data_IF_846430637022
#
_entry.id   IF_846430637022
#
_cell.length_a   1.000
_cell.length_b   1.000
_cell.length_c   1.000
_cell.angle_alpha   90.00
_cell.angle_beta   90.00
_cell.angle_gamma   90.00
#
_symmetry.space_group_name_H-M   'P 1'
#
loop_
_entity.id
_entity.type
_entity.pdbx_description
1 polymer ?
#
# COMPACT_ATOMS: atom_id res chain seq x y z
N UNK A 1 -1.60 -18.04 31.23
CA UNK A 1 -2.96 -17.38 32.38
C UNK A 1 -3.48 -16.52 33.04
N UNK A 2 -2.13 -16.07 33.48
CA UNK A 2 -1.81 -14.37 34.29
C UNK A 2 -2.04 -13.62 33.45
N UNK A 3 -0.97 -13.41 32.84
CA UNK A 3 -0.87 -12.70 31.48
C UNK A 3 -1.58 -12.21 30.54
N UNK A 4 -2.38 -13.66 30.45
CA UNK A 4 -3.34 -13.05 29.15
C UNK A 4 -5.03 -12.73 29.83
N UNK A 5 -5.01 -13.03 31.32
CA UNK A 5 -6.10 -11.98 32.03
C UNK A 5 -5.74 -10.83 31.67
N UNK A 6 -3.59 -10.37 32.47
CA UNK A 6 -3.94 -8.96 32.50
C UNK A 6 -4.01 -8.02 30.68
N UNK A 7 -4.17 -8.93 30.02
CA UNK A 7 -3.91 -8.49 28.37
C UNK A 7 -5.31 -7.94 28.25
N UNK A 8 -6.45 -8.67 28.76
CA UNK A 8 -7.64 -8.70 28.75
C UNK A 8 -8.03 -6.98 29.11
N UNK A 9 -7.52 -7.51 30.70
CA UNK A 9 -7.81 -6.13 31.69
C UNK A 9 -7.55 -5.16 31.10
N UNK A 10 -6.08 -4.79 30.42
CA UNK A 10 -5.59 -3.78 29.83
C UNK A 10 -6.40 -3.48 28.64
N UNK A 11 -7.15 -4.38 27.91
CA UNK A 11 -7.87 -3.92 26.54
C UNK A 11 -9.45 -3.30 26.92
N UNK A 12 -9.42 -3.66 28.39
CA UNK A 12 -11.20 -3.18 28.53
C UNK A 12 -11.06 -2.14 29.10
N UNK A 13 -9.66 -1.65 29.94
CA UNK A 13 -9.63 -0.02 30.36
C UNK A 13 -9.33 1.23 28.89
N UNK A 14 -8.60 0.52 28.05
CA UNK A 14 -8.06 1.59 27.29
C UNK A 14 -8.48 1.74 26.10
N UNK A 15 -9.10 0.54 25.17
CA UNK A 15 -9.49 0.47 24.06
C UNK A 15 -10.97 1.04 23.52
N UNK A 16 -11.04 2.13 22.38
CA UNK A 16 -12.07 2.30 22.45
C UNK A 16 -13.23 1.90 22.74
N UNK A 17 -14.56 2.79 22.97
CA UNK A 17 -15.79 2.03 23.19
C UNK A 17 -16.75 1.28 22.44
N UNK A 18 -16.13 1.83 20.98
CA UNK A 18 -16.92 0.80 19.78
C UNK A 18 -16.28 -0.68 19.48
N UNK A 19 -15.18 -0.72 19.88
CA UNK A 19 -14.08 -2.10 20.09
C UNK A 19 -14.39 -2.78 20.79
N UNK A 20 -14.78 -2.83 21.77
CA UNK A 20 -15.40 -3.83 23.27
C UNK A 20 -16.44 -4.42 22.82
N UNK A 21 -15.92 -5.90 22.03
CA UNK A 21 -17.12 -6.93 22.60
C UNK A 21 -16.68 -8.42 22.61
N UNK A 22 -17.56 -9.20 22.69
CA UNK A 22 -16.67 -10.58 22.88
C UNK A 22 -16.03 -11.04 21.77
N UNK A 23 -16.18 -10.71 20.15
CA UNK A 23 -15.54 -10.48 19.29
C UNK A 23 -13.79 -10.61 19.36
N UNK A 24 -13.84 -9.31 20.24
CA UNK A 24 -12.39 -9.07 20.70
C UNK A 24 -11.46 -9.43 21.87
N UNK A 25 -12.38 -10.27 22.27
CA UNK A 25 -12.00 -11.44 23.33
C UNK A 25 -11.49 -12.71 23.32
N UNK A 26 -12.41 -12.78 22.03
CA UNK A 26 -11.49 -14.56 21.50
C UNK A 26 -10.62 -13.94 21.04
N UNK A 27 -10.44 -12.62 19.62
CA UNK A 27 -8.81 -12.63 19.24
C UNK A 27 -8.14 -12.57 20.41
N UNK A 28 -7.95 -11.65 21.31
CA UNK A 28 -6.80 -11.54 22.24
C UNK A 28 -6.59 -12.94 23.13
N UNK A 29 -7.38 -13.56 23.24
CA UNK A 29 -7.37 -15.03 23.88
C UNK A 29 -6.43 -16.20 22.61
N UNK A 30 -6.55 -15.88 21.64
CA UNK A 30 -5.25 -16.73 20.85
C UNK A 30 -3.82 -16.46 21.17
N UNK A 31 -3.68 -17.66 20.92
CA UNK A 31 -1.99 -17.89 20.62
C UNK A 31 -2.01 -18.89 18.81
N UNK A 32 -1.34 -17.72 18.05
CA UNK A 32 -1.63 -18.06 17.00
C UNK A 32 -2.81 -18.57 16.46
N UNK A 33 -2.65 -19.69 15.94
CA UNK A 33 -3.95 -20.35 15.09
C UNK A 33 -4.88 -21.54 16.20
N UNK A 34 -4.32 -21.49 17.50
CA UNK A 34 -4.77 -21.55 18.58
C UNK A 34 -5.99 -20.91 19.40
N UNK A 35 -7.63 -21.51 18.99
CA UNK A 35 -8.25 -20.50 19.96
C UNK A 35 -8.55 -21.45 21.00
N UNK A 36 -8.04 -21.04 22.33
CA UNK A 36 -8.45 -21.31 23.92
C UNK A 36 -9.83 -21.87 24.15
N UNK A 37 -10.24 -23.16 24.55
CA UNK A 37 -11.66 -23.75 24.97
C UNK A 37 -12.46 -22.86 25.31
N UNK A 38 -14.04 -22.50 24.77
CA UNK A 38 -14.73 -21.77 25.62
C UNK A 38 -15.27 -21.05 26.89
N UNK A 39 -14.58 -22.54 27.41
CA UNK A 39 -14.79 -22.46 29.31
C UNK A 39 -13.57 -21.52 29.69
N UNK A 40 -11.80 -21.86 29.42
CA UNK A 40 -11.03 -21.05 29.43
C UNK A 40 -11.21 -19.74 29.41
N UNK A 41 -11.51 -19.38 28.18
CA UNK A 41 -11.90 -17.87 27.56
C UNK A 41 -12.93 -17.80 28.36
N UNK A 42 -14.04 -18.03 28.54
CA UNK A 42 -15.23 -17.79 29.76
C UNK A 42 -14.42 -17.19 30.98
N UNK A 43 -14.11 -17.81 31.58
CA UNK A 43 -13.94 -17.66 32.89
C UNK A 43 -12.54 -16.45 33.12
N UNK A 44 -11.53 -16.63 31.81
CA UNK A 44 -10.79 -15.63 31.91
C UNK A 44 -11.34 -13.92 31.87
N UNK A 45 -12.45 -14.06 30.98
CA UNK A 45 -12.92 -12.73 30.63
C UNK A 45 -13.72 -12.52 31.77
N UNK A 46 -14.92 -13.17 32.41
CA UNK A 46 -14.82 -12.58 33.87
C UNK A 46 -14.33 -12.46 34.54
N UNK A 47 -13.35 -13.33 35.16
CA UNK A 47 -12.41 -12.78 36.15
C UNK A 47 -11.44 -11.45 35.30
N UNK A 48 -11.22 -11.59 34.40
CA UNK A 48 -10.84 -9.80 33.74
C UNK A 48 -12.50 -8.54 33.86
N UNK A 49 -13.20 -9.13 33.79
CA UNK A 49 -14.36 -8.14 33.57
C UNK A 49 -14.74 -7.73 35.02
N UNK A 50 -14.94 -8.63 36.12
CA UNK A 50 -14.68 -8.38 37.41
C UNK A 50 -13.74 -7.78 38.22
N UNK A 51 -12.53 -7.86 37.62
CA UNK A 51 -11.13 -7.20 37.78
C UNK A 51 -11.60 -5.09 37.36
N UNK A 52 -12.13 -5.26 36.38
CA UNK A 52 -11.71 -3.90 35.66
C UNK A 52 -13.14 -3.17 35.89
N UNK A 53 -14.27 -3.75 35.54
CA UNK A 53 -15.51 -3.03 36.69
C UNK A 53 -15.80 -2.19 37.87
N UNK A 54 -14.91 -2.77 38.34
CA UNK A 54 -13.92 -1.94 39.89
C UNK A 54 -13.10 -0.82 40.00
N UNK A 55 -12.64 -0.96 38.53
CA UNK A 55 -11.05 0.04 38.31
C UNK A 55 -11.86 1.19 37.09
N UNK A 56 -13.16 1.22 37.09
CA UNK A 56 -13.94 1.84 35.79
C UNK A 56 -14.79 2.85 36.51
N UNK A 57 -14.83 3.96 36.48
CA UNK A 57 -15.52 5.67 37.25
C UNK A 57 -16.54 5.35 35.88
N UNK A 58 -16.13 5.12 34.66
CA UNK A 58 -17.07 5.71 33.48
C UNK A 58 -18.13 4.91 33.19
N UNK A 59 -19.60 5.19 33.33
CA UNK A 59 -20.57 4.22 33.35
C UNK A 59 -21.19 4.12 32.03
N UNK A 60 -20.68 4.72 30.77
CA UNK A 60 -21.04 3.87 29.78
C UNK A 60 -20.01 2.73 29.49
N UNK A 61 -18.71 3.08 29.57
CA UNK A 61 -17.83 2.00 29.41
C UNK A 61 -18.12 1.00 30.41
N UNK A 62 -18.19 0.91 31.33
CA UNK A 62 -18.58 0.39 32.70
C UNK A 62 -19.43 -1.19 32.01
N UNK A 63 -20.84 -0.40 31.47
CA UNK A 63 -21.88 -1.35 31.31
C UNK A 63 -21.42 -2.04 29.67
N UNK A 64 -20.41 -1.61 29.06
CA UNK A 64 -20.27 -2.27 27.76
C UNK A 64 -19.28 -3.27 28.15
N UNK A 65 -18.19 -3.04 28.82
CA UNK A 65 -16.89 -4.16 29.23
C UNK A 65 -18.10 -5.22 30.43
N UNK A 66 -19.62 -5.08 31.11
CA UNK A 66 -20.04 -6.22 31.33
C UNK A 66 -20.93 -6.66 31.00
N UNK A 67 -21.50 -6.14 29.51
CA UNK A 67 -22.40 -6.46 28.47
C UNK A 67 -21.88 -7.87 27.87
N UNK A 68 -20.08 -8.22 28.11
CA UNK A 68 -19.24 -8.70 27.27
C UNK A 68 -20.00 -9.60 27.60
N UNK A 69 -19.96 -10.38 28.80
CA UNK A 69 -20.70 -11.86 29.34
C UNK A 69 -22.09 -12.51 29.00
N UNK A 70 -22.67 -11.24 28.48
CA UNK A 70 -24.29 -11.57 27.67
C UNK A 70 -23.97 -12.27 26.67
N UNK A 71 -22.87 -11.47 26.04
CA UNK A 71 -22.61 -11.55 24.44
C UNK A 71 -22.16 -13.25 24.51
N UNK A 72 -21.48 -13.51 25.25
CA UNK A 72 -20.78 -14.90 25.01
C UNK A 72 -21.90 -16.10 25.85
N UNK A 73 -22.68 -15.28 26.63
CA UNK A 73 -24.05 -16.45 26.54
C UNK A 73 -24.97 -16.45 25.75
N UNK A 74 -24.77 -15.90 24.50
CA UNK A 74 -26.07 -15.57 23.31
C UNK A 74 -25.26 -16.82 21.96
N UNK A 75 -26.88 -17.57 21.84
CA UNK A 75 -26.60 -18.72 20.64
C UNK A 75 -26.19 -18.03 19.20
N UNK A 76 -25.82 -16.58 19.39
CA UNK A 76 -25.40 -15.77 18.02
C UNK A 76 -23.73 -15.71 18.19
N UNK A 77 -23.35 -16.28 18.94
CA UNK A 77 -21.94 -16.32 19.15
C UNK A 77 -20.95 -17.56 18.08
N UNK A 78 -21.62 -18.62 18.32
CA UNK A 78 -21.20 -20.29 17.82
C UNK A 78 -21.36 -20.07 15.98
N UNK A 79 -22.53 -19.71 15.58
CA UNK A 79 -21.79 -19.14 13.78
C UNK A 79 -20.37 -18.56 13.68
N UNK A 80 -20.64 -17.38 14.79
CA UNK A 80 -19.14 -16.63 14.14
C UNK A 80 -17.85 -17.13 14.54
N UNK A 81 -17.87 -18.37 15.39
CA UNK A 81 -16.54 -19.32 15.41
C UNK A 81 -16.33 -20.39 14.26
N UNK A 82 -17.52 -20.89 14.19
CA UNK A 82 -17.30 -21.33 12.59
C UNK A 82 -17.51 -20.43 11.25
N UNK A 83 -17.24 -19.45 11.18
CA UNK A 83 -17.20 -18.38 10.09
C UNK A 83 -15.64 -17.99 10.04
N UNK A 84 -15.24 -17.38 11.49
CA UNK A 84 -14.23 -17.20 11.58
C UNK A 84 -12.80 -18.48 11.13
N UNK A 85 -13.20 -19.50 11.85
CA UNK A 85 -12.31 -20.59 11.22
C UNK A 85 -12.17 -20.97 10.06
N UNK A 86 -13.37 -20.69 9.40
CA UNK A 86 -13.50 -21.71 8.20
C UNK A 86 -12.84 -19.75 6.82
N UNK A 87 -13.01 -18.75 7.45
CA UNK A 87 -12.25 -17.44 6.87
C UNK A 87 -11.41 -17.95 7.24
N UNK A 88 -10.38 -18.11 8.34
CA UNK A 88 -9.68 -18.46 8.36
C UNK A 88 -8.60 -19.15 7.72
N UNK A 89 -9.15 -20.29 7.66
CA UNK A 89 -8.53 -21.61 7.00
C UNK A 89 -8.53 -21.15 5.31
N UNK A 90 -9.31 -20.56 4.92
CA UNK A 90 -9.61 -20.20 3.32
C UNK A 90 -8.12 -19.00 2.82
N UNK A 91 -8.17 -18.05 4.08
CA UNK A 91 -7.31 -17.15 3.92
C UNK A 91 -5.33 -17.86 3.97
N UNK A 92 -5.08 -19.11 5.17
CA UNK A 92 -3.68 -19.60 4.91
C UNK A 92 -3.47 -20.22 4.03
N UNK A 93 -5.00 -21.26 3.16
CA UNK A 93 -4.64 -21.77 2.09
C UNK A 93 -4.11 -21.14 0.40
N UNK A 94 -4.80 -19.95 0.77
CA UNK A 94 -4.78 -18.45 -0.46
C UNK A 94 -3.13 -18.31 -0.46
N UNK A 95 -2.77 -18.52 0.99
CA UNK A 95 -1.40 -17.46 1.30
C UNK A 95 -0.18 -18.70 0.65
N UNK A 96 -0.50 -20.68 1.50
CA UNK A 96 0.48 -21.39 0.80
C UNK A 96 0.49 -21.57 -0.56
N UNK A 97 -1.04 -21.46 -1.40
CA UNK A 97 -0.86 -21.38 -2.61
C UNK A 97 -0.16 -20.23 -3.29
N UNK A 98 -0.24 -18.85 -2.92
CA UNK A 98 0.69 -18.13 -3.53
C UNK A 98 2.12 -17.96 -3.15
N UNK A 99 2.59 -18.90 -2.30
CA UNK A 99 4.13 -18.90 -1.49
C UNK A 99 4.49 -19.94 -2.75
N UNK A 100 3.19 -21.44 -3.22
CA UNK A 100 3.94 -22.45 -3.97
C UNK A 100 3.18 -21.97 -5.82
N UNK A 101 3.50 -20.50 -6.04
CA UNK A 101 3.44 -19.98 -7.24
C UNK A 101 4.46 -19.31 -7.54
N UNK A 102 4.68 -18.76 -6.30
CA UNK A 102 6.07 -17.88 -6.48
C UNK A 102 7.14 -18.86 -6.65
N UNK A 103 7.32 -19.72 -5.55
CA UNK A 103 8.51 -20.55 -5.79
C UNK A 103 8.47 -21.24 -6.96
N UNK A 104 7.34 -21.98 -7.85
CA UNK A 104 7.59 -22.39 -9.32
C UNK A 104 7.46 -21.26 -10.57
N UNK A 105 7.80 -20.20 -10.30
CA UNK A 105 8.10 -18.91 -10.68
C UNK A 105 9.59 -18.88 -10.43
N UNK A 106 9.89 -18.66 -9.43
CA UNK A 106 11.76 -18.79 -8.88
C UNK A 106 12.32 -19.81 -9.19
N UNK A 107 11.28 -20.95 -9.79
CA UNK A 107 12.00 -22.28 -10.14
C UNK A 107 12.46 -22.02 -11.76
N UNK A 108 11.75 -21.56 -12.44
CA UNK A 108 11.70 -20.96 -14.16
C UNK A 108 12.01 -19.80 -14.52
N UNK A 109 13.71 -19.38 -14.17
CA UNK A 109 13.72 -17.96 -14.05
C UNK A 109 13.54 -17.93 -16.00
N UNK A 110 13.04 -16.57 -16.46
CA UNK A 110 13.33 -16.72 -18.28
C UNK A 110 14.55 -16.00 -18.58
N UNK A 111 15.25 -15.71 -17.61
CA UNK A 111 16.82 -15.18 -18.46
C UNK A 111 18.12 -15.87 -17.42
N UNK A 112 18.85 -16.25 -17.90
CA UNK A 112 20.35 -16.65 -17.52
C UNK A 112 20.86 -15.73 -16.26
N UNK A 113 20.65 -14.35 -16.74
CA UNK A 113 20.85 -13.36 -15.35
C UNK A 113 20.41 -13.37 -13.94
N UNK A 114 18.81 -13.57 -13.96
CA UNK A 114 17.82 -14.26 -13.07
C UNK A 114 18.51 -15.56 -12.21
N UNK A 115 19.04 -16.61 -12.97
CA UNK A 115 19.15 -17.67 -12.16
C UNK A 115 19.57 -17.40 -10.70
N UNK A 116 20.61 -16.73 -10.79
CA UNK A 116 21.77 -16.75 -9.66
C UNK A 116 20.68 -15.77 -8.27
N UNK A 117 19.71 -14.95 -8.90
CA UNK A 117 18.78 -14.05 -7.96
C UNK A 117 17.80 -14.99 -7.93
N UNK A 118 17.14 -15.90 -8.51
CA UNK A 118 16.00 -16.86 -8.60
C UNK A 118 16.11 -17.86 -7.32
N UNK A 119 17.29 -18.82 -7.45
CA UNK A 119 17.99 -19.32 -6.96
C UNK A 119 18.18 -19.39 -5.29
N UNK A 120 18.91 -17.91 -4.73
CA UNK A 120 19.12 -16.95 -3.91
C UNK A 120 17.85 -16.86 -3.08
N UNK A 121 16.72 -15.88 -3.77
CA UNK A 121 15.34 -16.10 -3.23
C UNK A 121 14.54 -17.25 -2.77
N UNK A 122 14.54 -18.44 -3.48
CA UNK A 122 13.65 -19.29 -3.11
C UNK A 122 15.02 -20.23 -2.55
N UNK A 123 16.02 -20.37 -2.27
CA UNK A 123 16.45 -20.81 -0.83
C UNK A 123 16.40 -19.93 0.75
N UNK A 124 16.16 -18.97 0.39
CA UNK A 124 15.46 -18.11 1.44
C UNK A 124 14.31 -18.03 1.55
N UNK A 125 13.36 -18.62 0.73
CA UNK A 125 11.78 -18.76 1.06
C UNK A 125 11.97 -20.36 1.76
N UNK A 126 12.57 -21.40 1.09
CA UNK A 126 12.27 -22.80 1.42
C UNK A 126 13.35 -22.97 3.12
N UNK A 127 14.23 -22.19 3.25
CA UNK A 127 15.27 -22.02 4.66
C UNK A 127 14.87 -20.83 6.10
N UNK A 128 14.59 -20.07 5.53
CA UNK A 128 13.67 -19.07 6.38
C UNK A 128 12.10 -18.37 6.48
N UNK A 129 11.37 -18.88 5.73
CA UNK A 129 10.37 -18.47 5.84
C UNK A 129 9.51 -19.58 6.75
N UNK A 130 8.95 -19.30 7.53
CA UNK A 130 7.59 -19.80 8.30
C UNK A 130 6.27 -19.54 7.54
N UNK A 131 5.59 -20.09 6.53
CA UNK A 131 4.34 -19.83 6.10
C UNK A 131 3.28 -19.68 6.69
N UNK A 132 3.60 -20.37 8.52
CA UNK A 132 2.69 -20.55 9.36
C UNK A 132 2.44 -19.30 9.89
N UNK A 133 3.24 -18.57 9.99
CA UNK A 133 3.37 -17.05 10.40
C UNK A 133 2.95 -16.07 9.35
N UNK A 134 2.92 -16.49 8.33
CA UNK A 134 2.36 -14.91 7.38
C UNK A 134 1.05 -14.68 7.49
N UNK A 135 0.30 -13.19 7.47
CA UNK A 135 -0.44 -12.93 7.37
C UNK A 135 -1.39 -12.42 6.10
N UNK A 136 -1.89 -11.92 5.77
CA UNK A 136 -2.36 -11.13 4.48
C UNK A 136 -2.06 -9.26 4.63
N UNK A 137 -1.30 -9.27 5.54
CA UNK A 137 -0.15 -8.19 5.94
C UNK A 137 1.26 -7.76 5.29
N UNK A 138 1.42 -9.18 5.07
CA UNK A 138 2.80 -9.48 4.55
C UNK A 138 2.83 -9.75 3.02
N UNK A 139 3.65 -8.88 2.43
CA UNK A 139 3.74 -8.75 0.54
C UNK A 139 3.91 -10.26 -0.25
N UNK A 140 4.75 -10.89 0.40
CA UNK A 140 5.23 -12.27 0.18
C UNK A 140 3.76 -12.84 0.11
N UNK A 141 2.70 -13.20 1.04
CA UNK A 141 1.74 -13.97 1.06
C UNK A 141 1.03 -13.53 -0.09
N UNK A 142 0.62 -12.34 -0.76
CA UNK A 142 0.27 -11.99 -1.83
C UNK A 142 1.61 -12.14 -2.98
N UNK A 143 2.54 -12.73 -3.29
CA UNK A 143 3.30 -13.38 -3.96
C UNK A 143 4.47 -11.89 -4.22
N UNK A 144 4.35 -10.85 -3.47
CA UNK A 144 4.83 -9.98 -3.59
C UNK A 144 6.01 -9.65 -3.04
N UNK A 145 7.79 -9.67 -3.55
CA UNK A 145 8.82 -9.26 -3.02
C UNK A 145 9.21 -8.06 -3.05
N UNK A 146 9.20 -7.53 -1.46
CA UNK A 146 9.22 -6.22 -1.15
C UNK A 146 10.73 -6.13 -0.63
N UNK A 147 11.72 -4.88 -1.05
CA UNK A 147 12.91 -4.45 -0.72
C UNK A 147 13.36 -4.55 0.63
N UNK A 148 12.27 -4.07 1.84
CA UNK A 148 12.59 -4.28 3.00
C UNK A 148 11.81 -5.48 3.73
N UNK A 149 11.87 -6.45 2.76
CA UNK A 149 11.75 -7.80 3.32
C UNK A 149 13.19 -8.69 3.72
N UNK A 150 12.80 -9.46 5.33
CA UNK A 150 13.69 -10.61 5.66
C UNK A 150 14.65 -11.28 4.68
N UNK A 151 13.69 -11.73 3.69
CA UNK A 151 13.87 -12.58 2.66
C UNK A 151 14.75 -11.52 1.41
N UNK A 152 14.94 -10.32 1.11
CA UNK A 152 15.76 -9.83 0.06
C UNK A 152 16.95 -9.14 0.98
N UNK A 153 16.74 -8.67 2.52
CA UNK A 153 18.12 -8.24 3.19
C UNK A 153 18.71 -9.34 3.35
N UNK A 154 18.87 -10.66 3.14
CA UNK A 154 19.63 -11.89 2.82
C UNK A 154 20.41 -11.90 1.87
N UNK A 155 20.05 -11.16 1.18
CA UNK A 155 20.69 -11.67 -0.27
C UNK A 155 21.90 -10.52 -0.29
N UNK A 156 23.12 -10.98 -0.57
CA UNK A 156 24.30 -10.73 -1.60
C UNK A 156 24.30 -9.47 -1.64
N UNK A 157 25.46 -8.63 -1.99
CA UNK A 157 25.32 -6.94 -2.67
C UNK A 157 25.25 -7.34 -4.34
N UNK A 158 25.46 -8.28 -4.92
CA UNK A 158 25.43 -8.50 -6.59
C UNK A 158 24.27 -8.93 -6.73
N UNK A 159 23.84 -9.72 -5.98
CA UNK A 159 22.25 -10.25 -6.07
C UNK A 159 21.29 -9.51 -6.11
N UNK A 160 21.43 -8.33 -4.85
CA UNK A 160 20.64 -6.97 -4.92
C UNK A 160 20.15 -6.34 -6.14
N UNK A 161 21.64 -5.84 -6.36
CA UNK A 161 21.43 -5.00 -7.56
C UNK A 161 21.17 -5.92 -9.14
N UNK A 162 20.82 -6.72 -9.00
CA UNK A 162 19.99 -7.57 -10.05
C UNK A 162 18.65 -7.18 -9.89
N UNK A 163 18.23 -7.17 -8.27
CA UNK A 163 16.68 -7.10 -7.79
C UNK A 163 16.55 -5.57 -8.02
N UNK A 164 17.35 -4.64 -7.86
CA UNK A 164 16.83 -3.04 -8.00
C UNK A 164 16.99 -2.95 -9.69
N UNK A 165 15.79 -1.63 -9.73
CA UNK A 165 15.48 -0.97 -11.09
C UNK A 165 15.95 0.54 -10.58
N UNK A 166 17.47 0.32 -10.57
CA UNK A 166 18.24 1.96 -10.37
C UNK A 166 17.87 2.92 -11.07
N UNK A 167 17.03 2.48 -12.32
CA UNK A 167 16.59 3.29 -13.57
C UNK A 167 15.41 4.20 -12.90
N UNK A 168 15.01 3.80 -11.90
CA UNK A 168 13.94 5.35 -11.72
C UNK A 168 14.31 6.29 -10.23
N UNK A 169 15.57 6.28 -10.02
CA UNK A 169 15.66 6.43 -8.43
C UNK A 169 17.08 7.70 -8.36
N UNK A 170 18.21 7.08 -8.79
CA UNK A 170 19.39 7.98 -8.78
C UNK A 170 20.09 8.49 -10.10
N UNK A 171 20.63 9.85 -10.12
CA UNK A 171 21.63 10.36 -10.49
C UNK A 171 21.46 10.79 -12.27
N UNK A 172 19.88 11.89 -12.48
CA UNK A 172 19.65 11.52 -13.89
C UNK A 172 20.44 12.49 -14.63
N UNK A 173 21.36 11.65 -15.68
CA UNK A 173 21.68 13.38 -16.21
C UNK A 173 21.05 13.68 -17.43
N UNK A 174 21.88 14.67 -17.76
CA UNK A 174 21.05 15.23 -18.46
C UNK A 174 20.62 15.00 -19.96
N UNK A 175 19.87 15.80 -21.08
CA UNK A 175 19.44 14.52 -22.01
C UNK A 175 19.93 15.77 -22.89
N UNK A 176 20.89 14.76 -23.86
CA UNK A 176 21.40 15.55 -25.14
C UNK A 176 20.42 15.89 -26.63
N UNK A 177 19.34 15.06 -26.37
CA UNK A 177 18.06 15.18 -27.64
C UNK A 177 17.07 15.01 -27.28
N UNK A 178 16.35 16.15 -26.91
CA UNK A 178 14.66 16.08 -26.47
C UNK A 178 13.47 15.57 -27.66
N UNK A 179 14.18 15.49 -28.97
CA UNK A 179 12.82 14.87 -29.91
C UNK A 179 12.80 13.27 -29.78
N UNK A 180 12.02 12.27 -29.29
CA UNK A 180 11.73 11.33 -29.40
C UNK A 180 10.98 11.04 -28.44
N UNK A 181 9.58 11.17 -28.09
CA UNK A 181 8.71 10.95 -27.15
C UNK A 181 8.20 9.64 -27.41
N UNK A 182 8.44 8.78 -28.60
CA UNK A 182 7.67 7.49 -29.06
C UNK A 182 8.46 6.17 -28.14
N UNK A 183 9.57 6.38 -27.71
CA UNK A 183 10.33 5.04 -27.63
C UNK A 183 11.00 5.62 -26.11
N UNK A 184 10.41 6.82 -25.21
CA UNK A 184 11.19 6.84 -24.14
C UNK A 184 10.81 5.39 -22.75
N UNK A 185 11.84 5.45 -22.37
CA UNK A 185 12.28 4.34 -21.12
C UNK A 185 12.71 5.13 -19.73
N UNK A 186 12.70 4.30 -18.79
CA UNK A 186 13.42 4.32 -18.00
C UNK A 186 15.27 4.04 -17.70
N UNK A 187 15.76 4.96 -17.79
CA UNK A 187 17.46 4.73 -18.22
C UNK A 187 18.16 5.98 -17.82
N UNK A 188 17.73 6.54 -16.48
CA UNK A 188 18.17 7.03 -15.79
C UNK A 188 18.75 8.83 -15.98
N UNK A 189 17.93 9.19 -17.54
CA UNK A 189 17.94 10.59 -17.73
C UNK A 189 16.70 11.25 -17.53
N UNK A 190 16.88 12.61 -17.08
CA UNK A 190 15.57 13.72 -17.78
C UNK A 190 14.93 13.37 -18.94
N UNK A 191 13.38 13.26 -18.66
CA UNK A 191 12.75 13.21 -20.07
C UNK A 191 12.31 14.89 -20.49
N UNK A 192 12.87 15.92 -19.67
CA UNK A 192 12.68 17.38 -19.80
C UNK A 192 13.50 18.26 -19.64
N UNK A 193 13.70 19.00 -20.20
CA UNK A 193 15.39 20.00 -20.36
C UNK A 193 15.25 20.82 -19.20
N UNK A 194 16.53 21.61 -18.79
CA UNK A 194 16.22 22.26 -17.66
C UNK A 194 15.38 23.60 -17.55
N UNK A 195 15.05 24.29 -18.77
CA UNK A 195 13.81 24.82 -18.46
C UNK A 195 12.64 24.60 -17.92
N UNK A 196 12.15 23.54 -18.32
CA UNK A 196 10.85 22.37 -18.11
C UNK A 196 10.61 22.12 -16.60
N UNK A 197 12.01 21.88 -16.48
CA UNK A 197 12.58 21.30 -15.25
C UNK A 197 12.26 22.21 -14.14
N UNK A 198 13.00 24.04 -14.30
CA UNK A 198 13.05 24.76 -13.44
C UNK A 198 11.55 25.41 -13.37
N UNK A 199 10.69 25.55 -14.54
CA UNK A 199 9.27 26.18 -14.47
C UNK A 199 8.49 25.18 -13.80
N UNK A 200 8.31 23.72 -13.67
CA UNK A 200 8.00 22.94 -13.07
C UNK A 200 8.36 23.37 -11.14
N UNK A 201 9.70 23.45 -11.05
CA UNK A 201 10.12 23.62 -9.87
C UNK A 201 9.46 24.95 -9.27
N UNK A 202 9.35 25.93 -10.08
CA UNK A 202 8.95 27.25 -9.63
C UNK A 202 7.59 27.27 -9.14
N UNK A 203 7.02 26.16 -9.93
CA UNK A 203 5.00 26.19 -9.45
C UNK A 203 5.30 25.50 -8.33
N UNK A 204 5.98 24.25 -8.29
CA UNK A 204 5.98 23.89 -6.64
C UNK A 204 5.79 25.15 -6.00
N UNK A 205 7.15 25.62 -5.92
CA UNK A 205 7.73 26.81 -4.55
C UNK A 205 6.41 28.11 -4.67
N UNK A 206 5.67 27.97 -6.23
CA UNK A 206 4.78 28.80 -5.52
C UNK A 206 3.64 28.25 -4.91
N UNK A 207 3.26 26.90 -5.14
CA UNK A 207 2.34 26.11 -3.91
C UNK A 207 2.24 26.14 -2.57
N UNK A 208 4.02 26.16 -1.97
CA UNK A 208 4.40 26.23 -1.24
C UNK A 208 4.36 27.36 -0.29
N UNK A 209 4.55 28.11 -1.03
CA UNK A 209 4.57 29.60 -0.64
C UNK A 209 2.97 29.66 -0.24
N UNK A 210 2.02 29.97 -0.61
CA UNK A 210 0.49 29.53 -0.80
C UNK A 210 0.21 29.03 0.71
N UNK A 211 0.97 27.38 1.09
CA UNK A 211 0.73 26.76 1.86
C UNK A 211 1.40 27.43 3.64
N UNK A 212 2.57 28.40 3.05
CA UNK A 212 3.16 28.75 4.34
C UNK A 212 2.68 29.78 4.72
N UNK A 213 1.21 30.60 3.80
CA UNK A 213 0.62 31.63 4.02
C UNK A 213 -0.62 31.10 4.99
N UNK A 214 -0.70 30.02 4.81
CA UNK A 214 -2.26 29.05 5.65
C UNK A 214 -1.82 29.36 6.44
N UNK A 215 -3.07 29.74 7.37
CA UNK A 215 -2.95 29.58 8.85
C UNK A 215 -3.05 28.58 9.67
N UNK A 216 -4.13 27.71 8.55
CA UNK A 216 -4.48 25.99 9.19
C UNK A 216 -2.81 25.34 9.49
N UNK A 217 -2.02 25.77 8.93
CA UNK A 217 -0.87 25.05 8.94
C UNK A 217 0.41 25.93 9.92
N UNK A 218 0.23 27.51 10.05
CA UNK A 218 0.77 28.11 10.39
C UNK A 218 2.35 27.68 11.84
N UNK A 219 1.03 27.04 12.47
CA UNK A 219 2.21 26.42 13.80
C UNK A 219 1.72 24.82 14.05
N UNK A 220 2.35 24.14 14.61
CA UNK A 220 2.16 22.85 15.43
C UNK A 220 1.14 22.67 15.46
N UNK A 221 0.88 23.78 16.62
CA UNK A 221 -0.54 23.15 17.47
C UNK A 221 -1.53 23.43 16.07
N UNK A 222 -1.54 24.55 15.39
CA UNK A 222 -2.70 24.76 13.85
C UNK A 222 -2.67 23.10 13.25
N UNK A 223 -1.49 22.77 13.10
CA UNK A 223 -1.02 22.07 12.25
C UNK A 223 -2.35 20.43 12.96
N UNK A 224 -1.60 20.37 14.12
CA UNK A 224 -2.03 18.91 14.25
C UNK A 224 -3.17 19.07 14.46
N UNK A 225 -3.85 19.53 14.60
CA UNK A 225 -5.89 19.67 14.32
C UNK A 225 -6.28 19.38 13.15
N UNK A 226 -5.56 19.56 12.34
CA UNK A 226 -5.89 19.46 11.19
C UNK A 226 -6.70 18.13 10.37
N UNK A 227 -8.17 18.05 9.83
CA UNK A 227 -8.17 17.00 9.48
C UNK A 227 -7.45 16.14 8.15
N UNK A 228 -7.33 14.51 8.13
CA UNK A 228 -6.77 13.81 6.84
C UNK A 228 -7.00 14.93 5.50
N UNK A 229 -8.89 15.00 5.37
CA UNK A 229 -9.10 15.80 4.66
C UNK A 229 -8.67 16.91 3.71
N UNK A 230 -8.51 18.27 5.00
CA UNK A 230 -7.88 19.40 4.94
C UNK A 230 -6.61 18.98 4.30
N UNK A 231 -5.66 18.25 5.09
CA UNK A 231 -4.31 18.15 4.55
C UNK A 231 -4.13 17.67 2.95
N UNK A 232 -4.87 16.58 2.68
CA UNK A 232 -5.05 16.16 0.74
C UNK A 232 -5.23 17.45 0.00
N UNK A 233 -6.72 18.04 0.77
CA UNK A 233 -7.29 19.27 -0.01
C UNK A 233 -6.68 20.11 -0.54
N UNK A 234 -5.86 21.00 0.28
CA UNK A 234 -4.53 22.10 0.83
C UNK A 234 -3.18 22.06 0.89
N UNK A 235 -2.86 20.60 0.85
CA UNK A 235 -1.14 20.74 0.48
C UNK A 235 -0.86 19.49 -0.17
N UNK A 236 -1.58 18.12 -0.41
CA UNK A 236 -1.11 16.92 -0.96
C UNK A 236 -1.90 16.88 -2.68
N UNK A 237 -2.63 17.39 -2.75
CA UNK A 237 -3.32 17.33 -4.06
C UNK A 237 -3.06 18.90 -4.63
N UNK A 238 -2.50 19.83 -4.38
CA UNK A 238 -2.26 20.98 -4.92
C UNK A 238 -0.45 20.70 -5.44
N UNK A 239 0.27 20.23 -4.41
CA UNK A 239 1.82 19.40 -4.50
C UNK A 239 1.46 18.61 -6.13
N UNK A 240 0.73 17.90 -6.14
CA UNK A 240 1.27 16.72 -6.89
C UNK A 240 0.36 17.00 -8.33
N UNK A 241 -0.65 18.69 -8.43
CA UNK A 241 -1.12 19.00 -9.53
C UNK A 241 -0.25 20.16 -9.80
N UNK A 242 0.55 20.73 -9.23
CA UNK A 242 1.68 21.28 -9.88
C UNK A 242 2.94 20.76 -10.58
N UNK A 243 3.23 19.33 -9.96
CA UNK A 243 4.67 18.68 -9.97
C UNK A 243 3.79 17.93 -11.35
N UNK A 244 2.64 17.50 -11.70
CA UNK A 244 1.89 16.71 -12.52
C UNK A 244 1.41 17.70 -13.84
N UNK A 245 1.58 18.74 -13.63
CA UNK A 245 0.74 19.96 -14.83
C UNK A 245 1.38 19.97 -15.82
N UNK A 246 1.00 19.87 -16.78
CA UNK A 246 1.47 20.73 -18.70
C UNK A 246 2.58 19.32 -18.67
N UNK A 247 2.03 17.85 -18.62
CA UNK A 247 3.12 16.97 -19.04
C UNK A 247 3.67 17.25 -20.66
N UNK A 248 4.80 16.56 -21.33
CA UNK A 248 5.07 16.41 -22.91
C UNK A 248 4.32 15.64 -23.30
N UNK A 249 3.55 14.48 -22.54
CA UNK A 249 2.17 13.53 -23.21
C UNK A 249 1.51 14.11 -22.87
N UNK A 250 0.25 15.06 -22.40
CA UNK A 250 -0.78 15.38 -22.07
C UNK A 250 -0.93 15.27 -20.59
N UNK A 251 -2.33 15.72 -20.58
CA UNK A 251 -3.04 15.78 -19.04
C UNK A 251 -3.06 14.50 -17.87
N UNK A 252 -2.82 14.39 -16.84
CA UNK A 252 -3.29 13.52 -16.06
C UNK A 252 -4.59 13.44 -15.38
N UNK A 253 -5.05 12.77 -14.81
CA UNK A 253 -6.55 12.87 -14.73
C UNK A 253 -6.03 12.30 -12.78
N UNK A 254 -6.08 13.54 -11.85
CA UNK A 254 -6.32 12.90 -10.50
C UNK A 254 -7.22 13.35 -9.88
N UNK A 255 -8.17 12.04 -9.10
CA UNK A 255 -9.18 11.99 -8.65
C UNK A 255 -9.45 12.00 -7.25
N UNK A 256 -9.72 12.27 -5.59
CA UNK A 256 -10.24 12.20 -4.91
C UNK A 256 -10.65 11.09 -4.31
N UNK A 257 -10.71 10.59 -2.88
CA UNK A 257 -10.99 9.57 -2.20
C UNK A 257 -12.88 9.34 -2.31
N UNK A 258 -13.17 9.82 -3.22
CA UNK A 258 -15.28 9.64 -3.39
C UNK A 258 -15.21 8.42 -4.73
N UNK A 259 -13.77 8.14 -5.22
CA UNK A 259 -13.56 7.62 -6.14
C UNK A 259 -13.34 6.33 -5.75
N UNK A 260 -14.25 5.28 -6.20
CA UNK A 260 -13.72 3.63 -6.21
C UNK A 260 -12.20 3.68 -7.01
N UNK A 261 -11.75 2.30 -6.92
CA UNK A 261 -10.54 1.48 -8.15
C UNK A 261 -11.15 0.78 -8.26
N UNK A 262 -11.13 0.88 -9.72
CA UNK A 262 -11.81 -0.09 -10.84
C UNK A 262 -10.86 -1.07 -10.76
N UNK A 263 -9.13 -1.27 -10.58
CA UNK A 263 -8.54 -2.25 -9.93
C UNK A 263 -9.03 -3.48 -8.70
N UNK A 264 -9.76 -2.54 -7.94
CA UNK A 264 -9.97 -3.13 -6.91
C UNK A 264 -10.83 -3.98 -6.92
N UNK A 265 -12.08 -3.27 -7.59
CA UNK A 265 -13.86 -3.65 -8.07
C UNK A 265 -13.35 -4.68 -8.94
N UNK A 266 -12.32 -4.50 -9.96
CA UNK A 266 -12.09 -6.12 -11.01
C UNK A 266 -12.09 -6.93 -9.93
N UNK A 267 -11.10 -7.01 -9.49
CA UNK A 267 -10.40 -8.25 -8.30
C UNK A 267 -11.68 -8.94 -7.55
N UNK A 268 -12.51 -7.80 -7.07
CA UNK A 268 -13.04 -7.94 -5.41
C UNK A 268 -14.65 -9.16 -6.48
N UNK A 269 -14.84 -8.93 -6.95
CA UNK A 269 -15.85 -9.16 -8.19
C UNK A 269 -15.60 -10.57 -8.98
N UNK A 270 -14.44 -10.84 -9.54
CA UNK A 270 -14.07 -11.84 -9.85
C UNK A 270 -14.70 -12.97 -8.91
N UNK A 271 -15.60 -14.39 -9.85
CA UNK A 271 -15.83 -15.11 -9.40
C UNK A 271 -16.95 -15.27 -8.33
N UNK A 272 -17.02 -13.94 -8.15
CA UNK A 272 -18.02 -13.82 -7.03
C UNK A 272 -19.57 -14.00 -6.97
N UNK A 273 -19.67 -13.95 -8.15
CA UNK A 273 -21.58 -13.35 -8.37
C UNK A 273 -22.04 -12.74 -7.86
N UNK A 274 -21.48 -11.38 -7.05
CA UNK A 274 -21.66 -10.47 -6.16
C UNK A 274 -20.75 -9.69 -6.32
N UNK A 275 -21.83 -8.46 -6.32
CA UNK A 275 -21.10 -6.79 -6.66
C UNK A 275 -20.55 -6.45 -5.13
N UNK A 276 -19.43 -6.16 -5.62
CA UNK A 276 -18.85 -5.97 -3.98
C UNK A 276 -17.93 -4.22 -4.82
N UNK A 277 -17.98 -2.88 -3.81
CA UNK A 277 -17.38 -2.28 -4.38
C UNK A 277 -16.23 -2.21 -4.53
N UNK A 278 -15.07 -1.01 -4.96
CA UNK A 278 -14.06 -1.51 -4.89
C UNK A 278 -13.30 -0.88 -3.76
N UNK A 279 -11.85 -0.44 -3.77
CA UNK A 279 -11.56 0.18 -2.11
C UNK A 279 -11.26 1.20 -2.71
N UNK A 280 -11.52 2.98 -2.29
CA UNK A 280 -11.06 4.06 -2.03
C UNK A 280 -9.78 4.34 -1.16
N UNK A 281 -8.59 4.55 -2.17
CA UNK A 281 -7.38 5.33 -2.28
C UNK A 281 -7.84 6.68 -2.15
N UNK A 282 -7.02 7.65 -1.26
CA UNK A 282 -7.70 9.12 -1.06
C UNK A 282 -7.14 9.58 -2.25
N UNK A 283 -6.45 9.43 -2.93
CA UNK A 283 -6.08 10.20 -4.39
C UNK A 283 -5.43 9.19 -5.83
N UNK A 284 -6.48 9.20 -6.78
CA UNK A 284 -5.97 8.15 -7.65
C UNK A 284 -5.38 8.73 -8.80
N UNK A 285 -4.40 8.56 -9.90
CA UNK A 285 -4.18 9.01 -11.14
C UNK A 285 -4.53 8.18 -12.08
N UNK A 286 -4.90 8.47 -13.31
CA UNK A 286 -5.61 7.60 -14.22
C UNK A 286 -5.59 8.53 -15.58
N UNK A 287 -5.45 7.39 -16.38
CA UNK A 287 -4.72 8.00 -18.09
C UNK A 287 -6.26 7.37 -19.16
N UNK A 288 -6.50 8.10 -19.66
CA UNK A 288 -7.51 7.47 -20.75
C UNK A 288 -6.51 6.82 -22.03
N UNK A 289 -6.57 5.64 -22.05
CA UNK A 289 -6.06 5.28 -23.14
C UNK A 289 -6.80 4.49 -24.25
N UNK A 290 -7.02 4.67 -25.53
CA UNK A 290 -7.91 4.16 -26.76
C UNK A 290 -9.57 4.06 -26.00
N UNK A 291 -10.70 4.89 -25.03
CA UNK A 291 -11.46 4.92 -24.80
C UNK A 291 -10.98 4.12 -23.08
N UNK A 292 -10.34 3.49 -22.84
CA UNK A 292 -10.32 2.57 -21.20
C UNK A 292 -9.30 4.09 -20.60
N UNK A 293 -10.07 3.74 -19.21
CA UNK A 293 -9.35 4.25 -18.28
C UNK A 293 -8.60 3.35 -17.26
N UNK A 294 -7.24 3.50 -17.16
CA UNK A 294 -6.46 2.99 -16.74
C UNK A 294 -5.98 3.57 -15.14
N UNK A 295 -5.93 2.96 -14.23
CA UNK A 295 -5.18 3.87 -12.83
C UNK A 295 -3.71 2.88 -12.70
N UNK A 296 -2.98 4.02 -12.52
CA UNK A 296 -1.91 3.47 -12.37
C UNK A 296 -0.82 4.28 -11.04
N UNK A 297 -1.67 5.35 -10.61
CA UNK A 297 -0.78 5.63 -9.37
C UNK A 297 -1.80 5.94 -8.33
N UNK A 298 -1.81 5.59 -6.88
CA UNK A 298 -2.46 5.46 -5.73
C UNK A 298 -1.73 5.91 -4.83
N UNK A 299 -2.22 6.99 -4.06
CA UNK A 299 -1.89 7.90 -2.72
C UNK A 299 -2.60 7.63 -1.67
N UNK A 300 -1.86 7.19 -0.45
CA UNK A 300 -2.77 6.78 0.89
C UNK A 300 -2.07 7.76 1.66
N UNK A 301 -2.77 8.69 3.02
CA UNK A 301 -2.59 9.51 3.43
C UNK A 301 -2.73 9.50 4.09
N UNK A 302 -2.37 10.05 5.78
CA UNK A 302 -2.67 10.19 7.36
C UNK A 302 -3.38 11.55 7.47
N UNK A 303 -3.01 12.29 9.07
CA UNK A 303 -2.89 13.46 9.55
C UNK A 303 -1.29 13.46 9.12
N UNK A 304 -1.28 14.94 9.28
CA UNK A 304 -0.04 15.89 9.94
C UNK A 304 1.04 14.74 11.15
N UNK A 305 0.02 14.40 12.51
CA UNK A 305 0.30 13.80 13.31
C UNK A 305 -0.70 12.08 13.17
N UNK A 306 0.12 11.39 13.05
CA UNK A 306 -0.48 9.84 12.78
C UNK A 306 0.40 9.27 13.64
N UNK A 307 -0.51 8.08 14.19
CA UNK A 307 0.12 6.79 15.04
C UNK A 307 1.13 5.94 14.11
N UNK A 308 2.03 5.14 14.55
CA UNK A 308 3.04 4.39 13.63
C UNK A 308 2.29 3.37 13.15
N UNK A 309 1.09 2.93 14.09
CA UNK A 309 -0.34 2.09 13.13
C UNK A 309 -0.67 2.39 12.49
N UNK A 310 -1.35 3.86 11.97
CA UNK A 310 -1.94 4.01 10.87
C UNK A 310 -1.02 4.03 9.77
N UNK A 311 0.48 4.34 10.22
CA UNK A 311 1.84 4.48 9.05
C UNK A 311 1.32 3.14 8.41
N UNK A 312 1.70 1.85 9.24
CA UNK A 312 1.88 0.72 8.88
C UNK A 312 0.45 0.25 8.15
N UNK A 313 -0.52 0.58 8.46
CA UNK A 313 -1.49 0.44 8.18
C UNK A 313 -2.21 0.43 6.57
N UNK A 314 -1.66 1.83 5.98
CA UNK A 314 -1.54 2.78 4.95
C UNK A 314 -0.74 2.31 3.95
N UNK A 315 0.65 2.09 4.59
CA UNK A 315 1.43 1.44 4.00
C UNK A 315 1.04 0.13 3.41
N UNK A 316 0.61 -0.83 4.02
CA UNK A 316 -0.05 -1.97 3.50
C UNK A 316 -1.09 -2.11 2.99
N UNK A 317 -2.02 -0.98 3.31
CA UNK A 317 -3.43 -0.50 1.84
C UNK A 317 -2.90 0.08 0.65
N UNK A 318 -1.73 0.60 0.31
CA UNK A 318 -0.79 1.16 -0.41
C UNK A 318 -0.36 -0.19 -1.32
N UNK A 319 0.47 -1.04 -1.15
CA UNK A 319 1.21 -1.95 -1.43
C UNK A 319 0.12 -3.18 -2.52
N UNK A 320 -0.91 -3.15 -1.54
CA UNK A 320 -2.21 -3.73 -2.04
C UNK A 320 -2.46 -3.41 -3.30
N UNK A 321 -3.11 -2.08 -3.25
CA UNK A 321 -3.85 -1.53 -4.19
C UNK A 321 -2.86 -1.27 -5.23
N UNK A 322 -1.34 -0.90 -5.22
CA UNK A 322 -0.39 -1.17 -6.66
C UNK A 322 -0.80 -2.42 -7.32
N UNK A 323 -0.11 -3.84 -6.02
CA UNK A 323 -0.44 -5.04 -6.73
C UNK A 323 -1.72 -5.32 -7.65
N UNK A 324 -3.23 -4.77 -7.29
CA UNK A 324 -4.04 -4.90 -7.98
C UNK A 324 -4.41 -4.10 -9.31
N UNK A 325 -3.62 -2.75 -9.21
CA UNK A 325 -3.45 -1.79 -10.29
C UNK A 325 -2.66 -2.68 -11.45
N UNK A 326 -1.60 -3.51 -10.81
CA UNK A 326 -0.52 -4.31 -11.58
C UNK A 326 -1.54 -5.45 -12.64
N UNK A 327 -1.95 -5.71 -11.76
CA UNK A 327 -2.97 -7.14 -12.53
C UNK A 327 -3.96 -6.45 -13.36
N UNK A 328 -4.58 -5.59 -13.01
CA UNK A 328 -5.64 -4.74 -14.11
C UNK A 328 -4.98 -4.66 -15.16
N UNK A 329 -3.88 -3.88 -15.15
CA UNK A 329 -3.02 -3.40 -16.21
C UNK A 329 -2.32 -4.76 -17.01
N UNK A 330 -2.00 -5.50 -16.31
CA UNK A 330 -1.57 -6.46 -17.06
C UNK A 330 -2.73 -7.42 -17.49
N UNK A 331 -3.79 -6.87 -17.52
CA UNK A 331 -5.34 -7.67 -18.01
C UNK A 331 -5.68 -6.93 -19.52
N UNK A 332 -5.13 -5.50 -19.12
CA UNK A 332 -5.64 -4.88 -20.11
C UNK A 332 -4.48 -4.41 -21.48
N UNK A 333 -3.28 -5.16 -20.93
CA UNK A 333 -2.21 -4.61 -22.09
C UNK A 333 -0.96 -5.69 -21.29
N UNK A 334 -0.39 -6.33 -22.40
CA UNK A 334 1.36 -6.74 -21.94
C UNK A 334 1.85 -5.38 -21.28
N UNK A 335 2.05 -4.86 -20.21
CA UNK A 335 3.02 -3.72 -20.39
C UNK A 335 4.48 -4.40 -20.04
N UNK A 336 5.38 -3.52 -20.35
CA UNK A 336 6.97 -3.71 -20.35
C UNK A 336 7.12 -4.24 -18.96
N UNK A 337 7.58 -5.42 -19.38
CA UNK A 337 8.47 -5.87 -17.76
C UNK A 337 9.58 -4.79 -17.42
N UNK A 338 10.04 -5.23 -16.07
CA UNK A 338 11.12 -4.11 -15.77
C UNK A 338 11.03 -2.87 -15.92
N UNK A 339 9.78 -2.26 -16.62
CA UNK A 339 10.01 -1.01 -17.47
C UNK A 339 8.79 0.29 -16.62
N UNK A 340 7.72 -0.66 -16.96
CA UNK A 340 6.45 0.17 -16.09
C UNK A 340 6.25 -0.02 -14.64
N UNK A 341 5.97 0.38 -14.14
CA UNK A 341 6.20 0.59 -12.66
C UNK A 341 4.23 0.98 -12.18
N UNK A 342 3.72 0.55 -11.49
CA UNK A 342 2.67 1.12 -10.62
C UNK A 342 2.87 1.60 -9.28
N UNK A 343 2.85 3.64 -9.45
CA UNK A 343 3.28 4.13 -8.14
C UNK A 343 2.31 4.34 -7.54
N UNK A 344 3.29 4.20 -6.15
CA UNK A 344 2.26 4.29 -4.73
C UNK A 344 2.77 5.81 -4.04
N UNK A 345 2.38 7.06 -3.76
CA UNK A 345 2.54 8.14 -2.45
C UNK A 345 2.32 7.75 -1.16
N UNK A 346 2.63 7.37 -0.14
CA UNK A 346 2.50 7.31 1.34
C UNK A 346 2.27 9.00 1.54
N UNK A 347 1.52 9.51 2.26
CA UNK A 347 1.87 10.67 3.06
C UNK A 347 1.66 10.19 4.33
N UNK A 348 2.61 10.25 5.39
CA UNK A 348 2.78 9.35 6.70
C UNK A 348 3.23 10.49 7.50
N UNK A 349 2.35 11.42 8.16
CA UNK A 349 3.06 12.68 8.95
C UNK A 349 3.14 14.09 8.04
N UNK A 350 4.41 14.54 8.13
CA UNK A 350 4.88 15.14 7.47
C UNK A 350 5.99 15.01 6.43
N UNK A 351 6.13 13.83 6.18
CA UNK A 351 6.18 12.64 5.43
C UNK A 351 5.87 11.97 4.20
N UNK A 352 6.45 12.13 3.16
CA UNK A 352 5.97 11.77 1.55
C UNK A 352 6.55 10.89 1.29
N UNK A 353 6.21 9.66 0.69
CA UNK A 353 7.18 8.45 0.43
C UNK A 353 6.59 7.81 -0.91
N UNK A 354 7.99 7.73 -2.45
CA UNK A 354 7.42 7.40 -3.27
C UNK A 354 7.78 6.37 -3.51
N UNK A 355 6.73 5.02 -4.18
CA UNK A 355 7.44 3.97 -3.76
C UNK A 355 6.51 3.26 -5.32
N UNK A 356 7.72 2.27 -6.21
CA UNK A 356 7.10 1.88 -7.04
C UNK A 356 6.39 0.06 -7.31
N UNK A 357 5.51 -0.36 -7.52
CA UNK A 357 5.33 -1.62 -8.19
C UNK A 357 5.55 -2.08 -9.58
N UNK A 358 6.86 -3.04 -9.76
CA UNK A 358 7.30 -3.29 -10.87
C UNK A 358 7.10 -5.26 -11.00
N UNK A 359 6.67 -5.13 -12.07
CA UNK A 359 6.72 -6.57 -12.18
C UNK A 359 7.96 -6.57 -13.17
N UNK A 360 8.16 -8.14 -13.05
CA UNK A 360 9.93 -9.04 -13.44
C UNK A 360 9.75 -9.26 -14.79
N UNK A 361 10.62 -9.76 -15.04
CA UNK A 361 10.68 -10.75 -17.12
C UNK A 361 9.26 -11.65 -16.28
N UNK A 362 9.65 -12.71 -15.54
CA UNK A 362 8.68 -13.26 -14.95
C UNK A 362 7.68 -13.32 -14.55
N UNK A 363 6.69 -11.85 -14.85
CA UNK A 363 5.63 -11.62 -13.74
C UNK A 363 5.90 -11.82 -12.47
N UNK A 364 6.93 -11.36 -11.44
CA UNK A 364 7.20 -11.95 -10.41
C UNK A 364 6.98 -9.82 -9.56
N UNK A 365 5.78 -9.53 -9.23
CA UNK A 365 5.61 -8.58 -8.56
C UNK A 365 6.35 -7.92 -7.64
N UNK A 366 7.62 -6.47 -7.93
CA UNK A 366 8.69 -6.15 -7.00
C UNK A 366 8.07 -4.71 -6.29
N UNK A 367 7.90 -4.52 -5.03
CA UNK A 367 7.73 -3.14 -4.16
C UNK A 367 8.81 -3.06 -3.65
N UNK A 368 9.73 -1.77 -4.94
CA UNK A 368 10.03 -0.59 -3.75
C UNK A 368 9.85 0.78 -3.49
N UNK A 369 10.52 1.20 -1.97
CA UNK A 369 10.45 2.43 -1.81
C UNK A 369 11.71 2.70 -2.19
N UNK A 370 11.51 3.88 -3.40
CA UNK A 370 12.41 5.02 -4.13
C UNK A 370 12.67 6.07 -3.86
N UNK A 371 12.13 6.90 -2.68
CA UNK A 371 12.68 8.04 -1.99
C UNK A 371 11.78 8.88 -1.13
N UNK A 372 11.78 9.36 -0.26
CA UNK A 372 10.94 10.31 0.43
C UNK A 372 11.57 11.38 0.80
N UNK A 373 10.41 12.59 1.48
CA UNK A 373 10.98 13.90 1.68
C UNK A 373 9.89 14.06 2.81
N UNK A 374 10.56 15.40 3.51
CA UNK A 374 9.35 15.89 4.16
C UNK A 374 8.54 17.28 3.68
N UNK A 375 7.37 17.43 4.13
CA UNK A 375 6.73 18.13 3.30
C UNK A 375 6.83 19.49 4.17
N UNK A 376 7.74 20.78 3.94
CA UNK A 376 7.88 22.08 4.33
C UNK A 376 6.42 22.73 4.61
N UNK A 377 5.47 22.07 5.48
CA UNK A 377 4.77 23.52 6.13
C UNK A 377 4.73 24.51 6.84
N UNK A 378 5.52 25.01 6.79
CA UNK A 378 6.33 26.27 7.41
C UNK A 378 8.00 26.97 6.50
N UNK A 379 7.67 27.76 6.44
CA UNK A 379 9.08 28.58 5.20
C UNK A 379 10.45 28.11 6.12
N UNK A 380 10.99 27.90 6.91
CA UNK A 380 12.08 27.80 7.63
C UNK A 380 13.02 26.83 7.17
N UNK A 381 12.64 26.18 5.68
CA UNK A 381 13.87 25.07 5.28
C UNK A 381 14.27 24.99 4.01
N UNK A 382 14.89 25.60 3.64
CA UNK A 382 15.54 25.25 2.39
C UNK A 382 16.16 23.94 2.19
N UNK A 383 16.60 23.18 3.06
CA UNK A 383 16.80 21.85 2.81
C UNK A 383 15.72 20.73 2.34
N UNK A 384 14.77 21.46 3.18
CA UNK A 384 13.38 20.43 3.34
C UNK A 384 12.34 20.28 1.75
N UNK A 385 12.47 21.83 1.84
CA UNK A 385 11.81 22.63 0.70
C UNK A 385 12.58 21.74 -0.89
N UNK A 386 14.08 21.75 -1.32
CA UNK A 386 14.72 21.36 -1.96
C UNK A 386 14.35 19.73 -2.54
N UNK A 387 14.60 18.74 -1.25
CA UNK A 387 14.27 17.12 -1.25
C UNK A 387 13.01 17.14 -1.37
N UNK A 388 12.07 17.98 -1.35
CA UNK A 388 10.73 17.76 -1.61
C UNK A 388 10.44 17.87 -3.16
N UNK A 389 10.66 18.96 -3.44
CA UNK A 389 10.85 19.54 -5.40
C UNK A 389 11.71 18.43 -5.83
N UNK A 390 12.64 18.02 -5.61
CA UNK A 390 13.52 16.99 -6.36
C UNK A 390 12.41 15.50 -6.29
N UNK A 391 12.23 15.11 -5.15
CA UNK A 391 10.86 13.99 -5.32
C UNK A 391 9.71 14.06 -5.95
N UNK A 392 9.18 15.56 -6.32
CA UNK A 392 8.19 15.74 -7.41
C UNK A 392 8.66 15.50 -8.44
N UNK A 393 9.86 15.79 -8.71
CA UNK A 393 10.60 16.00 -10.22
C UNK A 393 10.34 14.60 -10.07
N UNK A 394 11.09 13.67 -9.64
CA UNK A 394 11.65 12.17 -9.84
C UNK A 394 10.14 11.30 -10.27
N UNK A 395 9.31 12.04 -9.49
CA UNK A 395 7.68 11.44 -9.75
C UNK A 395 7.39 11.71 -10.76
N UNK A 396 7.34 13.29 -11.61
CA UNK A 396 6.92 13.43 -12.81
C UNK A 396 7.60 12.66 -14.02
N UNK A 397 9.02 12.59 -13.77
CA UNK A 397 9.71 12.02 -14.68
C UNK A 397 9.18 10.26 -14.76
N UNK A 398 9.38 10.00 -14.20
CA UNK A 398 8.26 8.43 -13.69
C UNK A 398 7.12 8.51 -14.36
N UNK A 399 6.46 9.15 -14.35
CA UNK A 399 4.81 9.24 -14.57
C UNK A 399 5.21 9.65 -16.31
N UNK A 400 5.77 10.55 -16.59
CA UNK A 400 6.05 10.53 -18.39
C UNK A 400 6.33 9.41 -18.77
N UNK A 401 7.19 9.12 -18.46
CA UNK A 401 8.04 7.72 -18.95
C UNK A 401 6.71 6.68 -19.27
N UNK A 402 6.10 6.17 -18.28
CA UNK A 402 5.06 5.52 -17.56
C UNK A 402 4.06 5.51 -18.33
N UNK A 403 3.01 6.93 -18.39
CA UNK A 403 2.57 7.24 -19.20
C UNK A 403 2.55 7.05 -20.95
N UNK A 404 3.68 6.91 -21.39
CA UNK A 404 4.02 6.47 -22.97
C UNK A 404 4.40 5.56 -22.86
N UNK A 405 4.70 4.42 -21.88
CA UNK A 405 4.95 3.18 -22.33
C UNK A 405 3.51 2.53 -21.78
N UNK A 406 2.41 2.97 -21.12
CA UNK A 406 0.86 2.53 -21.11
C UNK A 406 0.47 3.26 -22.54
N UNK A 407 0.68 3.77 -23.24
CA UNK A 407 0.46 4.44 -24.18
C UNK A 407 0.73 3.26 -25.59
N UNK A 408 1.72 3.19 -25.78
CA UNK A 408 2.53 2.34 -26.58
C UNK A 408 1.83 0.40 -26.42
N UNK A 409 1.89 0.09 -25.24
CA UNK A 409 1.56 -0.98 -24.77
C UNK A 409 0.28 -1.23 -25.35
N UNK A 410 -0.89 -0.31 -24.60
CA UNK A 410 -2.20 -0.25 -25.23
C UNK A 410 -2.89 0.00 -26.95
N UNK A 411 -2.00 1.10 -27.52
CA UNK A 411 -2.10 0.38 -29.19
C UNK A 411 -1.77 -0.69 -29.46
N UNK A 412 -0.86 -1.57 -29.12
CA UNK A 412 -0.06 -2.69 -29.24
C UNK A 412 -1.39 -3.77 -29.15
N UNK A 413 -1.64 -3.77 -27.87
CA UNK A 413 -3.29 -4.40 -27.42
C UNK A 413 -4.28 -4.68 -28.12
N UNK A 414 -4.79 -3.72 -28.91
CA UNK A 414 -5.74 -3.04 -29.78
C UNK A 414 -6.04 -4.67 -30.86
N UNK A 415 -4.36 -4.95 -31.25
CA UNK A 415 -4.11 -5.87 -32.26
C UNK A 415 -4.01 -7.37 -31.88
N UNK A 416 -3.48 -7.37 -30.34
CA UNK A 416 -3.11 -9.01 -29.74
C UNK A 416 -3.40 -8.61 -28.26
N UNK A 417 -4.62 -9.04 -28.05
CA UNK A 417 -4.86 -8.63 -26.56
C UNK A 417 -4.54 -9.89 -25.44
N UNK A 418 -3.90 -9.63 -24.39
CA UNK A 418 -3.16 -10.49 -23.43
C UNK A 418 -3.86 -11.53 -23.50
N UNK A 419 -2.84 -12.85 -23.73
CA UNK A 419 -4.25 -14.19 -22.97
C UNK A 419 -3.38 -14.89 -22.00
N UNK A 420 -3.89 -15.58 -21.05
CA UNK A 420 -3.79 -16.10 -19.99
C UNK A 420 -3.58 -15.06 -18.74
N UNK A 421 -4.80 -14.12 -18.87
CA UNK A 421 -4.35 -13.04 -17.01
C UNK A 421 -4.80 -14.00 -16.00
N UNK A 422 -4.06 -14.09 -15.21
CA UNK A 422 -3.74 -14.22 -13.73
C UNK A 422 -4.56 -13.37 -12.95
N UNK A 423 -5.85 -13.61 -12.34
CA UNK A 423 -6.51 -12.82 -11.74
C UNK A 423 -5.40 -11.74 -10.65
N UNK A 424 -5.46 -10.71 -9.72
CA UNK A 424 -4.70 -10.51 -8.72
C UNK A 424 -4.04 -11.78 -7.46
N UNK A 425 -3.06 -11.58 -7.35
CA UNK A 425 -3.09 -12.41 -5.84
C UNK A 425 -2.80 -12.12 -4.97
N UNK A 426 -3.47 -10.74 -4.29
CA UNK A 426 -3.88 -9.45 -2.86
C UNK A 426 -4.82 -10.85 -2.17
N UNK A 427 -4.11 -11.64 -1.03
CA UNK A 427 -4.81 -12.04 -0.46
C UNK A 427 -6.04 -11.48 0.21
N UNK A 428 -7.27 -12.28 0.44
CA UNK A 428 -8.10 -11.48 1.15
C UNK A 428 -8.06 -10.89 2.51
N UNK A 429 -8.18 -9.66 2.92
CA UNK A 429 -8.28 -9.62 4.47
C UNK A 429 -9.67 -9.46 5.10
N UNK A 430 -9.79 -10.00 6.58
CA UNK A 430 -10.82 -10.04 7.17
C UNK A 430 -11.74 -8.57 6.84
N UNK A 431 -12.99 -8.78 6.68
CA UNK A 431 -14.03 -7.68 6.75
C UNK A 431 -14.04 -6.98 7.57
N UNK A 432 -13.40 -6.18 8.27
CA UNK A 432 -14.08 -4.97 9.24
C UNK A 432 -15.57 -5.14 9.07
N UNK A 433 -16.55 -5.97 9.70
CA UNK A 433 -18.19 -5.69 10.26
C UNK A 433 -17.87 -4.83 10.86
#
# INVERSE_FOLDING_TARGET
MAQLTAKIESFLLEAPLEAICSGSIFYLTMDGDEVSEYNTIRTLTERAVRSTSQKIENNRRKTKVVNILLELESEECRPGRAILSGLFSHIIEEIEQNVRILKTKLGSPITNADENLYRALKKNIDGGLNISELIWRDPIASTVLSDDSKIIKNLSHRQRRTLWVDEFVENFDEIDNPNHIRNIVHDKLWKEDEFELLKTAERILGILEDIWCNPAFSTRATSSVQSEGTYITDVIMPLLRASLSDLPNGYICLSTAERQSLASKARRNDGTGKVKMGKKPDIIALERCNGKLVEFLYVESSRIVCSPTKKTDDEIKLWRELLDGSSYISSACRSTCNQFGVIGIQVAGEKIYLNVLVNDASGIPRYFHLDYAEIPLTSEVGLRTKALIRLLLTLRNIIIVNKNLLKQTMEQAVSHLPRNTSPSPTVTSPSHK
#
